data_IF_213792811261
#
_entry.id   IF_213792811261
#
_cell.length_a   1.000
_cell.length_b   1.000
_cell.length_c   1.000
_cell.angle_alpha   90.00
_cell.angle_beta   90.00
_cell.angle_gamma   90.00
#
_symmetry.space_group_name_H-M   'P 1'
#
loop_
_entity.id
_entity.type
_entity.pdbx_description
1 polymer ?
#
# COMPACT_ATOMS: atom_id res chain seq x y z
N UNK A 1 2.11 3.69 17.98
CA UNK A 1 1.85 2.67 16.76
C UNK A 1 2.74 1.82 16.14
N UNK A 2 3.19 3.12 15.74
CA UNK A 2 4.36 2.18 14.96
C UNK A 2 6.04 1.66 15.68
N UNK A 3 6.09 2.54 16.78
CA UNK A 3 7.11 1.68 17.84
C UNK A 3 6.33 0.53 18.48
N UNK A 4 5.22 0.43 18.39
CA UNK A 4 4.66 -1.34 18.81
C UNK A 4 4.84 -2.29 18.73
N UNK A 5 4.90 -1.51 16.96
CA UNK A 5 4.88 -2.73 15.69
C UNK A 5 6.12 -2.73 15.14
N UNK A 6 7.61 -2.14 15.76
CA UNK A 6 8.57 -2.40 15.76
C UNK A 6 8.95 -3.28 17.03
N UNK A 7 8.72 -2.63 18.21
CA UNK A 7 9.35 -3.77 18.96
C UNK A 7 8.47 -5.15 19.42
N UNK A 8 6.86 -5.29 18.70
CA UNK A 8 6.32 -6.45 18.72
C UNK A 8 6.38 -7.23 17.56
N UNK A 9 6.98 -6.92 16.71
CA UNK A 9 6.61 -7.05 15.11
C UNK A 9 6.25 -8.58 14.58
N UNK A 10 6.80 -9.79 15.64
CA UNK A 10 6.64 -11.11 15.43
C UNK A 10 5.80 -11.41 16.03
N UNK A 11 4.90 -10.49 17.00
CA UNK A 11 3.55 -10.59 17.36
C UNK A 11 2.76 -9.81 16.85
N UNK A 12 2.76 -8.85 16.37
CA UNK A 12 1.62 -7.73 15.71
C UNK A 12 0.73 -8.85 14.86
N UNK A 13 -1.12 -8.29 15.46
CA UNK A 13 -1.83 -8.99 14.49
C UNK A 13 -2.03 -8.57 12.77
N UNK A 14 -2.63 -9.65 12.45
CA UNK A 14 -2.78 -9.34 10.97
C UNK A 14 -2.94 -8.20 10.71
N UNK A 15 -4.03 -7.73 11.63
CA UNK A 15 -4.95 -6.38 10.88
C UNK A 15 -3.49 -5.16 11.17
N UNK A 16 -2.89 -5.27 12.49
CA UNK A 16 -1.72 -4.02 12.62
C UNK A 16 -0.61 -4.31 11.42
N UNK A 17 -0.21 -5.49 11.14
CA UNK A 17 0.75 -5.32 9.77
C UNK A 17 -0.29 -4.80 8.42
N UNK A 18 -1.59 -4.88 8.47
CA UNK A 18 -2.22 -4.51 6.92
C UNK A 18 -2.29 -3.38 6.95
N UNK A 19 -2.17 -2.88 7.91
CA UNK A 19 -2.38 -1.34 8.81
C UNK A 19 -1.17 -0.74 8.36
N UNK A 20 -0.13 -1.47 8.58
CA UNK A 20 1.33 -0.93 8.53
C UNK A 20 1.64 -0.72 7.28
N UNK A 21 1.43 -1.90 6.27
CA UNK A 21 1.92 -1.84 4.84
C UNK A 21 1.24 -1.33 3.65
N UNK A 22 -0.39 -0.68 4.63
CA UNK A 22 -1.26 -0.28 3.76
C UNK A 22 -0.42 1.57 3.75
N UNK A 23 -0.72 1.86 4.78
CA UNK A 23 -0.02 3.37 5.59
C UNK A 23 1.23 3.55 5.05
N UNK A 24 2.31 2.81 5.75
CA UNK A 24 3.41 3.39 5.60
C UNK A 24 4.50 3.04 4.31
N UNK A 25 3.71 2.07 3.72
CA UNK A 25 4.12 1.56 2.43
C UNK A 25 3.59 1.71 1.23
N UNK A 26 2.77 1.29 1.33
CA UNK A 26 1.75 0.94 -0.24
C UNK A 26 1.10 2.41 -0.63
N UNK A 27 0.50 2.84 0.45
CA UNK A 27 0.06 4.85 0.45
C UNK A 27 1.34 5.37 -0.24
N UNK A 28 2.13 5.74 0.69
CA UNK A 28 3.24 6.75 -0.15
C UNK A 28 3.58 6.50 -1.47
N UNK A 29 3.85 4.97 -1.49
CA UNK A 29 4.53 4.35 -2.96
C UNK A 29 3.57 5.09 -4.13
N UNK A 30 2.15 4.91 -3.74
CA UNK A 30 1.10 5.16 -4.73
C UNK A 30 1.60 6.96 -5.07
N UNK A 31 1.24 7.59 -4.05
CA UNK A 31 1.57 8.95 -4.14
C UNK A 31 2.81 9.09 -5.11
N UNK A 32 3.86 8.69 -4.72
CA UNK A 32 5.12 9.06 -5.19
C UNK A 32 5.05 8.82 -6.62
N UNK A 33 4.54 7.67 -7.38
CA UNK A 33 4.56 7.04 -8.27
C UNK A 33 3.15 7.62 -9.20
N UNK A 34 2.45 8.02 -8.67
CA UNK A 34 0.90 9.05 -8.88
C UNK A 34 0.28 7.73 -10.23
N UNK A 35 0.05 6.48 -9.55
CA UNK A 35 -0.90 5.34 -10.25
C UNK A 35 -1.09 4.58 -9.25
N UNK A 36 -2.21 3.50 -9.04
CA UNK A 36 -2.80 2.92 -8.58
C UNK A 36 -2.35 1.39 -8.75
N UNK A 37 -1.36 0.97 -9.29
CA UNK A 37 -0.63 0.45 -9.88
C UNK A 37 0.79 0.12 -9.88
N UNK A 38 1.29 -0.41 -9.17
CA UNK A 38 2.60 -0.84 -8.82
C UNK A 38 3.22 -2.48 -9.17
N UNK A 39 4.74 -2.69 -9.45
CA UNK A 39 5.21 -3.86 -9.65
C UNK A 39 5.67 -4.30 -8.25
N UNK A 40 6.28 -5.27 -8.25
CA UNK A 40 7.11 -5.85 -7.33
C UNK A 40 8.04 -5.40 -6.67
N UNK A 41 8.87 -5.18 -8.16
CA UNK A 41 9.95 -3.94 -7.65
C UNK A 41 10.02 -2.56 -7.03
N UNK A 42 8.91 -2.04 -7.32
CA UNK A 42 8.66 -0.54 -6.91
C UNK A 42 7.94 -1.08 -5.45
N UNK A 43 7.03 -2.04 -5.08
CA UNK A 43 6.93 -2.29 -4.04
C UNK A 43 8.16 -2.94 -3.21
N UNK A 44 9.10 -3.57 -3.61
CA UNK A 44 10.37 -4.37 -2.66
C UNK A 44 10.86 -3.13 -2.11
N UNK A 45 11.13 -2.05 -3.17
CA UNK A 45 12.18 -1.11 -3.03
C UNK A 45 11.43 0.00 -2.11
N UNK A 46 10.29 0.33 -1.79
CA UNK A 46 9.89 1.30 -0.64
C UNK A 46 9.54 0.48 0.53
N UNK A 47 9.35 -0.86 0.49
CA UNK A 47 9.78 -1.78 1.69
C UNK A 47 10.49 -1.37 2.51
N UNK A 48 11.73 -1.94 1.78
CA UNK A 48 13.06 -1.51 1.91
C UNK A 48 13.53 -0.13 2.55
N UNK A 49 13.03 0.58 2.24
CA UNK A 49 13.45 2.02 2.96
C UNK A 49 12.84 2.04 3.83
N UNK A 50 11.54 2.12 4.02
CA UNK A 50 10.20 1.84 5.23
C UNK A 50 10.69 1.52 5.86
N UNK A 51 11.06 -0.10 5.76
CA UNK A 51 11.38 -1.20 7.09
C UNK A 51 12.66 -0.48 7.95
N UNK A 52 13.56 0.26 7.09
CA UNK A 52 15.17 0.57 7.24
C UNK A 52 14.71 2.11 8.29
N UNK A 53 13.80 2.39 7.41
CA UNK A 53 13.42 4.31 8.31
C UNK A 53 12.37 3.43 9.37
N UNK A 54 11.90 3.03 9.46
CA UNK A 54 10.70 2.51 10.98
C UNK A 54 11.69 1.68 11.69
N UNK A 55 12.72 0.64 11.11
CA UNK A 55 13.02 -0.10 12.25
C UNK A 55 11.96 -1.61 11.71
N UNK A 56 11.98 -1.34 11.05
CA UNK A 56 10.38 -2.77 11.22
C UNK A 56 11.21 -3.88 10.75
N UNK A 57 10.73 -4.94 11.04
CA UNK A 57 11.17 -6.40 10.41
C UNK A 57 10.02 -6.39 9.18
N UNK A 58 10.98 -7.21 7.92
CA UNK A 58 10.65 -6.81 6.65
C UNK A 58 9.86 -8.02 6.60
N UNK A 59 10.18 -9.11 7.39
CA UNK A 59 8.98 -10.54 7.49
C UNK A 59 7.24 -9.95 7.91
N UNK A 60 7.15 -8.86 8.92
CA UNK A 60 6.07 -8.78 8.96
C UNK A 60 5.18 -8.04 8.05
N UNK A 61 6.04 -7.32 7.26
CA UNK A 61 5.17 -6.39 5.67
C UNK A 61 4.81 -8.09 4.82
N UNK A 62 5.03 -9.22 4.94
CA UNK A 62 5.04 -9.93 3.75
C UNK A 62 3.23 -10.66 4.32
N UNK A 63 3.29 -10.84 5.73
CA UNK A 63 1.84 -11.04 6.36
C UNK A 63 0.85 -9.85 6.24
N UNK A 64 1.85 -8.69 6.05
CA UNK A 64 0.38 -7.25 5.71
C UNK A 64 0.10 -7.57 4.21
N UNK A 65 0.90 -7.84 3.53
CA UNK A 65 0.81 -7.54 2.18
C UNK A 65 -0.15 -8.85 1.46
N UNK A 66 -0.11 -9.94 2.05
CA UNK A 66 -0.74 -11.06 1.65
C UNK A 66 -1.83 -11.17 2.51
N UNK A 67 -2.39 -10.41 3.62
CA UNK A 67 -3.66 -9.93 4.32
C UNK A 67 -4.33 -8.63 3.71
N UNK A 68 -3.58 -7.92 2.70
CA UNK A 68 -4.44 -6.61 2.16
C UNK A 68 -5.10 -7.54 0.86
N UNK A 69 -4.13 -8.87 -0.04
CA UNK A 69 -4.38 -9.51 -1.14
C UNK A 69 -5.77 -10.10 -0.86
N UNK A 70 -5.92 -10.75 0.86
CA UNK A 70 -6.99 -11.60 1.11
C UNK A 70 -8.32 -10.37 1.50
N UNK A 71 -8.23 -9.77 1.81
CA UNK A 71 -9.32 -8.90 1.93
C UNK A 71 -9.46 -8.22 0.60
N UNK A 72 -9.03 -8.27 -0.39
CA UNK A 72 -9.35 -7.85 -1.69
C UNK A 72 -9.12 -6.52 -2.18
N UNK A 73 -8.55 -5.65 -0.76
CA UNK A 73 -7.86 -4.59 -0.98
C UNK A 73 -6.66 -3.93 -2.62
N UNK A 74 -5.93 -5.15 -2.20
CA UNK A 74 -4.87 -5.21 -2.92
C UNK A 74 -5.29 -6.81 -4.11
N UNK A 75 -5.23 -6.33 -5.66
CA UNK A 75 -5.34 -7.21 -6.32
C UNK A 75 -3.97 -8.05 -7.39
N UNK A 76 -3.49 -8.84 -7.62
CA UNK A 76 -2.33 -9.18 -7.69
C UNK A 76 -2.14 -9.77 -9.28
N UNK A 77 -1.86 -9.36 -10.18
CA UNK A 77 -1.77 -9.93 -11.69
C UNK A 77 -0.08 -9.98 -12.23
N UNK A 78 0.24 -11.17 -12.27
CA UNK A 78 1.65 -11.38 -12.94
C UNK A 78 3.11 -10.73 -11.72
N UNK A 79 3.22 -9.95 -11.84
CA UNK A 79 3.94 -9.38 -11.01
C UNK A 79 3.67 -7.85 -10.55
N UNK A 80 2.28 -6.94 -11.11
CA UNK A 80 1.84 -6.01 -10.91
C UNK A 80 0.91 -5.74 -9.94
N UNK A 81 0.73 -5.44 -8.92
CA UNK A 81 -0.51 -4.96 -7.83
C UNK A 81 -1.15 -3.79 -8.30
N UNK A 82 -1.99 -3.86 -8.00
CA UNK A 82 -3.44 -2.73 -7.92
C UNK A 82 -4.19 -2.69 -7.03
N UNK A 83 -4.52 -1.03 -6.58
CA UNK A 83 -5.96 -1.45 -5.65
C UNK A 83 -7.13 -1.18 -6.22
N UNK A 84 -7.93 -1.81 -5.55
CA UNK A 84 -9.09 -2.42 -6.06
C UNK A 84 -10.29 -1.24 -6.64
N UNK A 85 -10.97 -1.59 -7.69
CA UNK A 85 -11.11 0.02 -7.89
C UNK A 85 -12.12 0.60 -6.96
N UNK A 86 -12.85 0.20 -6.13
CA UNK A 86 -13.85 0.37 -4.93
C UNK A 86 -13.25 1.68 -4.19
N UNK A 87 -11.88 1.34 -3.84
CA UNK A 87 -11.03 2.09 -3.16
C UNK A 87 -10.86 3.38 -4.03
N UNK A 88 -11.10 3.43 -5.04
CA UNK A 88 -10.22 4.83 -5.80
C UNK A 88 -11.04 6.04 -5.58
N UNK A 89 -12.46 6.11 -5.26
CA UNK A 89 -12.82 7.27 -4.45
C UNK A 89 -12.38 7.78 -3.36
N UNK A 90 -12.09 6.95 -2.08
CA UNK A 90 -11.59 6.80 -1.19
C UNK A 90 -9.94 7.80 -1.41
N UNK A 91 -9.50 7.39 -2.41
CA UNK A 91 -7.93 7.63 -2.62
C UNK A 91 -8.12 9.26 -2.90
N UNK A 92 -9.35 9.24 -3.99
CA UNK A 92 -9.43 11.08 -4.40
C UNK A 92 -9.27 11.73 -3.40
N UNK A 93 -10.05 11.87 -2.39
CA UNK A 93 -10.20 12.57 -1.33
C UNK A 93 -8.69 13.06 -0.42
N UNK A 94 -8.30 11.92 -0.53
CA UNK A 94 -6.51 12.31 -0.44
C UNK A 94 -5.15 12.09 -1.61
N UNK A 95 -5.73 12.31 -2.68
CA UNK A 95 -4.44 12.36 -3.77
C UNK A 95 -5.00 13.62 -3.96
N UNK A 96 -4.35 14.16 -4.98
CA UNK A 96 -4.06 15.55 -5.25
C UNK A 96 -5.28 15.45 -6.44
N UNK A 97 -5.74 16.93 -6.85
CA UNK A 97 -6.49 17.01 -7.65
C UNK A 97 -6.36 16.51 -8.86
N UNK A 98 -4.99 16.71 -9.70
CA UNK A 98 -4.67 16.81 -10.75
C UNK A 98 -5.27 14.97 -10.86
N UNK A 99 -4.74 14.14 -10.17
CA UNK A 99 -4.82 12.30 -10.52
C UNK A 99 -6.75 12.79 -10.42
N UNK A 100 -7.31 13.23 -9.46
CA UNK A 100 -8.93 12.90 -9.42
C UNK A 100 -9.66 13.59 -10.70
N UNK A 101 -8.95 14.70 -11.36
CA UNK A 101 -9.55 15.27 -12.74
C UNK A 101 -9.24 13.93 -13.68
N UNK A 102 -8.05 13.42 -13.78
CA UNK A 102 -7.64 12.70 -14.56
C UNK A 102 -8.60 11.31 -14.86
N UNK A 103 -8.93 10.49 -13.75
CA UNK A 103 -9.90 9.55 -13.52
C UNK A 103 -10.95 9.89 -13.88
N UNK A 104 -11.63 11.22 -13.78
CA UNK A 104 -13.05 11.60 -13.80
C UNK A 104 -12.80 11.80 -15.17
N UNK A 105 -11.80 12.25 -16.19
CA UNK A 105 -11.82 12.55 -17.25
C UNK A 105 -12.14 11.42 -18.36
N UNK A 106 -11.36 10.36 -17.91
CA UNK A 106 -11.52 9.19 -18.52
C UNK A 106 -12.77 8.71 -18.30
N UNK A 107 -13.82 8.85 -17.20
CA UNK A 107 -14.65 8.18 -17.11
C UNK A 107 -15.82 8.65 -17.65
N UNK A 108 -15.85 9.92 -18.08
CA UNK A 108 -16.93 10.61 -18.80
C UNK A 108 -16.63 10.74 -20.23
N UNK A 109 -15.60 9.34 -20.40
CA UNK A 109 -15.17 9.87 -22.26
C UNK A 109 -15.84 7.86 -22.64
#
# INVERSE_FOLDING_TARGET
MLLMLSEKGKYASATENRRFVWAEIIWPLILEINDVAFSLKQYQKKRDQICKEKNVNITMTSRGLVSLMQKEILLKEGDIYSIHYRLIPYMRVKADCDYATAIHEVRIK
#
